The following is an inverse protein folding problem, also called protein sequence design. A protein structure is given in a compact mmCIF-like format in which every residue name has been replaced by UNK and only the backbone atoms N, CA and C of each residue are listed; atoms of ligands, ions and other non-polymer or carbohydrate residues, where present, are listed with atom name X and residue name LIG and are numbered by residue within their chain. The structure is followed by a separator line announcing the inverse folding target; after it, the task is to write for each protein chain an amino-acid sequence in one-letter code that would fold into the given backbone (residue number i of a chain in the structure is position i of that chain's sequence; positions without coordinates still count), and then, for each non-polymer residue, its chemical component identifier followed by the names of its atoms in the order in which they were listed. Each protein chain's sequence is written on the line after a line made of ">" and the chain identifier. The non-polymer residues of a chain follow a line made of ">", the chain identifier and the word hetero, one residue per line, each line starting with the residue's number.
data_IF_637744311341
#
_entry.id   IF_637744311341
#
_cell.length_a   1.000
_cell.length_b   1.000
_cell.length_c   1.000
_cell.angle_alpha   90.00
_cell.angle_beta   90.00
_cell.angle_gamma   90.00
#
_symmetry.space_group_name_H-M   'P 1'
#
loop_
_entity.id
_entity.type
_entity.pdbx_description
1 polymer ?
#
# COMPACT_ATOMS: atom_id res chain seq x y z
N UNK A 1 3.38 -6.52 -11.26
CA UNK A 1 2.74 -6.87 -9.92
C UNK A 1 1.81 -7.58 -9.87
N UNK A 2 1.87 -8.11 -9.09
CA UNK A 2 0.67 -9.41 -8.64
C UNK A 2 -0.40 -9.13 -8.54
N UNK A 3 -1.70 -9.28 -9.26
CA UNK A 3 -2.83 -8.76 -9.19
C UNK A 3 -3.27 -9.84 -7.79
N UNK A 4 -3.40 -9.08 -6.76
CA UNK A 4 -3.55 -9.02 -5.69
C UNK A 4 -5.04 -9.02 -5.44
N UNK A 5 -5.90 -10.30 -6.12
CA UNK A 5 -7.30 -10.27 -6.45
C UNK A 5 -7.59 -10.97 -4.88
N UNK A 6 -9.00 -10.16 -4.59
CA UNK A 6 -9.69 -10.50 -3.04
C UNK A 6 -10.40 -11.87 -3.53
N UNK A 7 -10.53 -13.23 -2.75
CA UNK A 7 -11.38 -13.66 -2.60
C UNK A 7 -12.25 -13.64 -1.73
N UNK A 8 -13.18 -13.24 -2.19
CA UNK A 8 -14.66 -12.72 -1.55
C UNK A 8 -14.95 -14.23 -1.00
N UNK A 9 -15.01 -15.05 -1.58
CA UNK A 9 -15.60 -16.78 -0.81
C UNK A 9 -14.97 -17.01 0.69
N UNK A 10 -13.73 -16.97 0.15
CA UNK A 10 -13.22 -17.05 1.53
C UNK A 10 -12.92 -16.29 2.14
N UNK A 11 -13.62 -15.27 2.26
CA UNK A 11 -13.69 -13.60 2.95
C UNK A 11 -14.71 -14.01 3.34
N UNK A 12 -15.86 -14.21 2.72
CA UNK A 12 -17.29 -14.67 3.65
C UNK A 12 -17.13 -15.99 4.11
N UNK A 13 -16.04 -16.77 4.07
CA UNK A 13 -16.38 -18.10 5.08
C UNK A 13 -15.69 -17.42 6.66
N UNK A 14 -14.44 -16.99 6.29
CA UNK A 14 -13.58 -16.70 7.30
C UNK A 14 -14.68 -15.45 8.35
N UNK A 15 -15.37 -14.78 7.47
CA UNK A 15 -16.15 -14.09 8.46
C UNK A 15 -17.30 -14.72 9.32
N UNK A 16 -18.15 -15.84 8.68
CA UNK A 16 -19.15 -16.69 9.49
C UNK A 16 -18.39 -17.43 10.12
N UNK A 17 -17.04 -17.95 10.02
CA UNK A 17 -16.29 -19.23 11.56
C UNK A 17 -15.72 -18.23 12.19
N UNK A 18 -15.62 -16.64 12.32
CA UNK A 18 -14.71 -16.31 13.48
C UNK A 18 -13.49 -16.05 12.88
N UNK A 19 -13.02 -17.02 11.89
CA UNK A 19 -11.58 -16.84 11.38
C UNK A 19 -10.87 -15.15 11.42
N UNK A 20 -9.87 -15.34 11.51
CA UNK A 20 -9.26 -13.79 11.27
C UNK A 20 -9.09 -13.63 9.69
N UNK A 21 -9.86 -12.35 9.28
CA UNK A 21 -9.90 -11.69 7.86
C UNK A 21 -8.35 -11.13 7.36
N UNK A 22 -8.15 -10.70 8.71
CA UNK A 22 -6.21 -10.01 7.93
C UNK A 22 -5.19 -11.25 8.61
N UNK A 23 -4.14 -10.99 8.50
CA UNK A 23 -2.86 -11.54 8.25
C UNK A 23 -2.76 -12.07 7.58
N UNK A 24 -1.08 -13.39 7.43
CA UNK A 24 -1.11 -14.13 6.55
C UNK A 24 -2.04 -14.69 5.93
N UNK A 25 -3.00 -15.41 6.31
CA UNK A 25 -3.86 -16.06 5.67
C UNK A 25 -4.79 -15.54 6.10
N UNK A 26 -5.27 -13.99 6.07
CA UNK A 26 -6.39 -13.64 5.97
C UNK A 26 -6.73 -13.15 4.56
N UNK A 27 -8.25 -13.58 3.92
CA UNK A 27 -8.46 -13.43 2.57
C UNK A 27 -8.69 -11.29 2.44
N UNK A 28 -8.63 -10.91 3.34
CA UNK A 28 -8.79 -9.34 3.42
C UNK A 28 -7.14 -8.68 3.17
N UNK A 29 -6.59 -9.85 3.89
CA UNK A 29 -4.91 -8.91 3.82
C UNK A 29 -4.22 -8.02 2.50
N UNK A 30 -4.62 -8.62 1.32
CA UNK A 30 -4.65 -8.29 -0.04
C UNK A 30 -5.01 -7.01 -0.29
N UNK A 31 -6.23 -6.60 0.07
CA UNK A 31 -7.14 -5.19 0.81
C UNK A 31 -6.54 -4.37 1.37
N UNK A 32 -5.88 -4.76 2.47
CA UNK A 32 -5.26 -3.68 3.56
C UNK A 32 -3.91 -2.90 3.12
N UNK A 33 -3.11 -4.18 2.10
CA UNK A 33 -2.03 -3.37 1.29
C UNK A 33 -2.57 -2.57 -0.22
N UNK A 34 -3.29 -3.01 -0.78
CA UNK A 34 -3.91 -1.90 -1.77
C UNK A 34 -3.99 -0.58 -1.29
N UNK A 35 -5.12 -0.47 0.21
CA UNK A 35 -5.11 0.47 0.45
C UNK A 35 -4.03 1.80 1.14
N UNK A 36 -3.18 0.71 1.76
CA UNK A 36 -1.63 1.79 2.46
C UNK A 36 -0.67 1.86 1.28
N UNK A 37 -0.51 1.12 -0.09
CA UNK A 37 0.15 1.30 -1.20
C UNK A 37 -0.64 2.71 -2.45
N UNK A 38 -2.16 2.90 -1.53
CA UNK A 38 -2.92 3.62 -2.57
C UNK A 38 -2.77 5.05 -1.89
N UNK A 39 -2.82 5.34 -0.52
CA UNK A 39 -3.01 6.13 0.30
C UNK A 39 -1.05 6.85 0.21
N UNK A 40 -0.50 6.07 0.10
CA UNK A 40 1.18 6.64 -0.44
C UNK A 40 1.69 7.16 -1.68
N UNK A 41 0.64 6.39 -2.55
CA UNK A 41 0.70 7.47 -3.75
C UNK A 41 -0.34 8.74 -3.61
N UNK A 42 -1.25 8.84 -3.65
CA UNK A 42 -1.97 9.85 -2.96
C UNK A 42 -1.36 11.17 -2.36
N UNK A 43 -0.61 10.67 -1.36
CA UNK A 43 0.08 11.43 -0.90
C UNK A 43 2.01 12.28 -1.74
N UNK A 44 2.20 10.80 -2.30
CA UNK A 44 3.24 11.13 -2.97
C UNK A 44 2.48 12.59 -4.35
N UNK A 45 1.42 12.04 -4.73
CA UNK A 45 1.27 13.45 -5.51
C UNK A 45 0.19 14.47 -5.43
N UNK A 46 -0.20 14.44 -3.73
CA UNK A 46 -0.24 16.22 -2.88
C UNK A 46 1.44 16.86 -2.93
N UNK A 47 2.16 15.57 -2.70
CA UNK A 47 3.48 16.37 -2.20
C UNK A 47 4.40 17.12 -3.52
N UNK A 48 3.72 16.62 -4.88
CA UNK A 48 4.56 16.85 -6.60
C UNK A 48 3.66 17.94 -6.64
N UNK A 49 3.71 19.38 -6.09
CA UNK A 49 3.06 20.49 -6.53
C UNK A 49 3.73 21.28 -8.07
N UNK A 50 2.43 21.50 -8.30
CA UNK A 50 3.12 22.40 -9.57
C UNK A 50 4.85 23.09 -9.25
N UNK A 51 4.76 23.37 -8.03
CA UNK A 51 5.72 24.42 -8.03
C UNK A 51 7.05 23.43 -7.75
N UNK A 52 6.76 22.01 -6.93
CA UNK A 52 7.72 21.12 -7.09
C UNK A 52 8.52 20.58 -8.29
N UNK A 53 7.29 20.76 -9.07
CA UNK A 53 7.67 20.22 -11.03
C UNK A 53 8.19 21.40 -11.41
N UNK A 54 8.01 22.46 -11.23
CA UNK A 54 8.21 23.49 -11.79
C UNK A 54 10.16 23.61 -11.51
N UNK A 55 10.46 23.83 -10.18
CA UNK A 55 12.17 23.67 -9.58
C UNK A 55 12.44 21.97 -9.93
N UNK A 56 12.37 21.36 -10.90
CA UNK A 56 12.45 20.21 -11.10
C UNK A 56 12.46 18.88 -10.79
N UNK A 57 11.55 18.66 -9.60
CA UNK A 57 11.42 17.86 -8.67
C UNK A 57 10.68 16.81 -9.57
N UNK A 58 10.70 15.46 -9.52
CA UNK A 58 9.91 14.56 -10.01
C UNK A 58 10.09 12.83 -9.18
N UNK A 59 8.80 12.35 -10.01
CA UNK A 59 8.78 10.74 -8.89
C UNK A 59 10.21 10.17 -9.72
N UNK A 60 10.95 9.24 -8.68
CA UNK A 60 11.83 8.57 -8.67
C UNK A 60 11.98 7.34 -8.20
N UNK A 61 10.98 6.59 -8.79
CA UNK A 61 10.59 5.33 -8.34
C UNK A 61 9.74 5.42 -6.80
N UNK A 62 9.60 3.78 -6.59
CA UNK A 62 9.45 3.09 -5.33
C UNK A 62 10.39 2.41 -5.16
N UNK A 63 10.67 2.54 -3.19
CA UNK A 63 11.01 1.81 -2.51
C UNK A 63 10.21 0.32 -2.24
N UNK A 64 10.25 -0.84 -2.06
CA UNK A 64 9.63 -1.85 -1.30
C UNK A 64 10.46 -2.26 0.28
N UNK A 65 9.25 -2.24 0.88
CA UNK A 65 9.41 -2.61 2.59
C UNK A 65 8.59 -3.68 2.96
N UNK A 66 9.14 -4.14 3.83
CA UNK A 66 7.80 -5.17 4.61
C UNK A 66 7.72 -4.56 5.70
N UNK A 67 6.64 -4.55 6.35
CA UNK A 67 6.08 -3.46 7.84
C UNK A 67 5.06 -4.45 8.34
N UNK A 68 5.52 -4.46 9.83
CA UNK A 68 4.99 -5.39 10.40
C UNK A 68 4.06 -4.38 11.18
N UNK A 69 2.33 -5.07 11.39
CA UNK A 69 1.23 -4.26 11.52
C UNK A 69 0.20 -5.04 12.84
N UNK A 70 -0.44 -4.83 13.50
CA UNK A 70 -1.07 -5.72 14.11
C UNK A 70 -2.05 -6.59 14.05
N UNK A 71 -1.98 -6.70 12.09
CA UNK A 71 -3.06 -7.52 11.50
C UNK A 71 -1.48 -8.24 10.54
N UNK A 72 -0.41 -8.82 11.11
CA UNK A 72 0.61 -8.98 10.13
C UNK A 72 1.52 -8.40 9.16
N UNK A 73 2.29 -9.02 8.37
CA UNK A 73 3.29 -8.34 7.56
C UNK A 73 2.43 -8.35 6.02
N UNK A 74 2.63 -6.68 6.34
CA UNK A 74 1.90 -5.98 4.60
C UNK A 74 3.19 -5.58 4.13
N UNK A 75 3.58 -5.68 2.24
CA UNK A 75 4.45 -5.21 1.66
C UNK A 75 3.82 -3.62 1.21
N UNK A 76 4.79 -2.56 1.73
CA UNK A 76 4.75 -1.56 1.41
C UNK A 76 5.38 -0.74 -0.23
N UNK A 77 5.00 -0.37 -0.91
CA UNK A 77 5.70 0.31 -2.18
C UNK A 77 5.78 2.23 -1.94
N UNK A 78 6.77 2.64 -1.07
CA UNK A 78 7.03 3.79 -0.81
C UNK A 78 7.13 4.40 -2.01
N UNK A 79 6.67 5.33 -2.38
CA UNK A 79 7.40 5.96 -3.78
C UNK A 79 8.54 7.19 -3.07
N UNK A 80 9.12 7.82 -4.24
CA UNK A 80 10.02 8.69 -4.07
C UNK A 80 10.38 9.85 -4.90
N UNK A 81 10.86 10.75 -4.55
CA UNK A 81 11.17 11.94 -5.55
C UNK A 81 12.19 12.26 -5.53
N UNK A 82 12.65 12.76 -6.65
CA UNK A 82 13.75 13.17 -7.37
C UNK A 82 15.22 13.69 -5.74
N UNK A 83 14.70 14.92 -5.34
CA UNK A 83 15.25 15.39 -4.34
C UNK A 83 15.69 14.79 -3.20
N UNK A 84 14.74 13.96 -2.79
CA UNK A 84 14.27 12.98 -1.86
C UNK A 84 13.69 13.79 -0.46
N UNK A 85 12.76 14.62 -0.29
CA UNK A 85 11.95 15.60 0.56
C UNK A 85 10.96 15.02 0.58
N UNK A 86 10.24 13.93 0.14
CA UNK A 86 8.89 13.02 0.47
C UNK A 86 9.55 12.37 1.62
N UNK A 87 8.59 12.38 3.21
CA UNK A 87 8.67 11.64 4.11
C UNK A 87 7.29 11.39 4.17
#
# INVERSE_FOLDING_TARGET
>A
MDNLEIDYKKAAQQLRSGEALFGKDGALAPLLERILNSALEGEMDAHLSEEERSSGNRRNGKMSKKVQTKYGEVTIETPRDRDGTFQ
#
